data_IF_623072357636
#
_entry.id   IF_623072357636
#
_cell.length_a   1.000
_cell.length_b   1.000
_cell.length_c   1.000
_cell.angle_alpha   90.00
_cell.angle_beta   90.00
_cell.angle_gamma   90.00
#
_symmetry.space_group_name_H-M   'P 1'
#
loop_
_entity.id
_entity.type
_entity.pdbx_description
1 polymer ?
#
# COMPACT_ATOMS: atom_id res chain seq x y z
N UNK A 1 8.06 9.21 8.01
CA UNK A 1 7.90 9.61 6.60
C UNK A 1 8.57 8.56 5.62
N UNK A 2 8.10 8.23 4.66
CA UNK A 2 8.84 7.64 3.60
C UNK A 2 9.85 8.20 3.34
N UNK A 3 11.35 7.55 3.91
CA UNK A 3 12.27 7.94 3.03
C UNK A 3 12.51 8.04 1.61
N UNK A 4 13.02 9.01 1.30
CA UNK A 4 13.52 8.85 -1.04
C UNK A 4 14.22 7.69 -1.31
N UNK A 5 14.73 7.19 -0.38
CA UNK A 5 15.10 5.61 -0.95
C UNK A 5 14.65 4.68 -0.99
N UNK A 6 12.58 4.46 -0.30
CA UNK A 6 12.32 3.59 -0.84
C UNK A 6 11.41 4.09 -1.99
N UNK A 7 11.60 3.68 -3.25
CA UNK A 7 10.69 3.48 -4.15
C UNK A 7 8.86 3.77 -3.76
N UNK A 8 7.87 4.71 -3.55
CA UNK A 8 6.58 4.61 -2.88
C UNK A 8 5.92 3.09 -3.92
N UNK A 9 5.92 3.68 -5.65
CA UNK A 9 5.59 2.20 -5.90
C UNK A 9 6.32 0.49 -6.14
N UNK A 10 7.27 0.92 -5.67
CA UNK A 10 8.03 -0.43 -5.12
C UNK A 10 7.17 -0.51 -3.81
N UNK A 11 6.73 -0.29 -2.47
CA UNK A 11 6.31 -0.80 -1.14
C UNK A 11 5.07 -1.02 -1.48
N UNK A 12 4.51 -0.57 -2.31
CA UNK A 12 3.05 -0.69 -3.02
C UNK A 12 2.88 -2.40 -3.22
N UNK A 13 4.10 -2.34 -4.31
CA UNK A 13 3.73 -3.65 -4.75
C UNK A 13 4.34 -4.77 -3.84
N UNK A 14 5.48 -4.32 -3.10
CA UNK A 14 5.56 -5.54 -2.00
C UNK A 14 4.68 -5.47 -0.84
N UNK A 15 4.10 -4.56 -1.08
CA UNK A 15 3.20 -4.83 0.63
C UNK A 15 1.75 -5.73 -0.35
N UNK A 16 1.92 -5.76 -1.02
CA UNK A 16 0.63 -6.48 -2.09
C UNK A 16 1.45 -8.12 -2.15
N UNK A 17 2.72 -8.63 -2.04
CA UNK A 17 3.10 -9.77 -1.92
C UNK A 17 2.80 -10.60 -1.01
N UNK A 18 1.64 -11.34 -1.14
CA UNK A 18 1.20 -12.04 -0.07
C UNK A 18 0.25 -12.39 1.14
N UNK A 19 -0.81 -12.87 1.26
CA UNK A 19 -1.14 -13.86 0.19
C UNK A 19 -2.33 -13.77 -0.69
N UNK A 20 -2.55 -12.22 -0.93
CA UNK A 20 -3.52 -11.86 -1.96
C UNK A 20 -3.17 -11.27 -3.38
N UNK A 21 -2.96 -12.02 -4.56
CA UNK A 21 -2.56 -11.07 -5.91
C UNK A 21 -3.59 -9.83 -5.73
N UNK A 22 -5.06 -9.67 -5.58
CA UNK A 22 -5.17 -8.26 -6.10
C UNK A 22 -5.14 -6.97 -5.54
N UNK A 23 -5.19 -6.15 -6.14
CA UNK A 23 -5.29 -4.59 -5.78
C UNK A 23 -6.34 -4.36 -4.95
N UNK A 24 -7.24 -4.89 -5.01
CA UNK A 24 -8.83 -4.77 -4.10
C UNK A 24 -8.71 -5.00 -2.67
N UNK A 25 -8.23 -6.02 -1.98
CA UNK A 25 -7.50 -5.75 -0.87
C UNK A 25 -7.06 -4.58 0.21
N UNK A 26 -5.85 -4.27 -0.85
CA UNK A 26 -5.14 -3.11 -0.06
C UNK A 26 -5.88 -1.47 -0.61
N UNK A 27 -6.93 -1.25 -1.61
CA UNK A 27 -7.61 -0.44 -2.17
C UNK A 27 -8.80 -0.80 -0.94
N UNK A 28 -9.41 -1.64 -0.46
CA UNK A 28 -10.59 -1.71 0.15
C UNK A 28 -10.16 -1.25 1.76
N UNK A 29 -9.17 -1.90 2.25
CA UNK A 29 -8.30 -1.76 3.83
C UNK A 29 -7.76 -0.34 3.76
N UNK A 30 -7.55 0.59 2.50
CA UNK A 30 -6.86 2.13 2.61
C UNK A 30 -8.30 3.05 2.44
N UNK A 31 -9.39 2.26 1.89
CA UNK A 31 -10.45 3.22 1.13
C UNK A 31 -10.26 3.99 0.04
N UNK A 32 -9.63 3.44 -0.28
CA UNK A 32 -9.38 3.91 -2.40
C UNK A 32 -9.60 2.62 -2.93
N UNK A 33 -9.92 3.27 -4.38
CA UNK A 33 -9.91 2.76 -5.46
C UNK A 33 -8.84 1.22 -5.84
N UNK A 34 -8.74 0.07 -6.23
CA UNK A 34 -8.22 -0.43 -6.91
C UNK A 34 -7.70 0.53 -7.83
N UNK A 35 -8.32 1.33 -8.80
CA UNK A 35 -7.17 2.11 -9.93
C UNK A 35 -6.70 2.74 -9.13
N UNK A 36 -6.69 3.30 -8.28
CA UNK A 36 -5.92 3.86 -7.34
C UNK A 36 -4.61 3.77 -6.98
N UNK A 37 -5.09 2.36 -6.42
CA UNK A 37 -3.56 1.77 -5.98
C UNK A 37 -2.79 1.11 -7.05
N UNK A 38 -3.19 0.67 -8.42
CA UNK A 38 -2.79 0.30 -9.75
C UNK A 38 -2.05 1.78 -10.11
N UNK A 39 -3.09 2.99 -9.90
CA UNK A 39 -1.74 4.25 -10.37
C UNK A 39 -1.18 4.18 -9.61
N UNK A 40 -0.61 4.29 -7.94
CA UNK A 40 0.09 4.39 -6.99
C UNK A 40 1.82 2.99 -7.63
N UNK A 41 1.12 2.07 -7.88
CA UNK A 41 2.38 0.54 -7.97
C UNK A 41 2.79 0.68 -9.40
N UNK A 42 2.13 1.78 -10.30
CA UNK A 42 2.90 2.21 -11.73
C UNK A 42 4.08 3.45 -11.45
N UNK A 43 3.62 4.41 -10.65
CA UNK A 43 3.90 5.61 -10.11
C UNK A 43 3.55 6.63 -10.56
N UNK A 44 2.22 6.41 -10.82
CA UNK A 44 1.37 7.53 -12.01
C UNK A 44 0.76 8.67 -11.10
N UNK A 45 0.61 8.44 -10.22
CA UNK A 45 0.01 9.49 -9.32
C UNK A 45 0.54 9.30 -8.15
N UNK A 46 1.02 10.58 -7.24
CA UNK A 46 1.34 10.71 -5.53
C UNK A 46 0.38 10.50 -4.89
N UNK A 47 0.33 9.68 -3.95
CA UNK A 47 -1.20 9.74 -3.18
C UNK A 47 -0.86 11.13 -2.34
N UNK A 48 -2.22 11.37 -1.76
CA UNK A 48 -2.77 12.63 -0.97
C UNK A 48 -2.32 12.43 0.61
N UNK A 49 -2.09 13.32 1.14
CA UNK A 49 -1.41 13.66 2.82
C UNK A 49 -2.45 12.43 3.46
N UNK A 50 -3.82 12.37 2.71
CA UNK A 50 -4.52 11.36 3.92
C UNK A 50 -4.36 9.88 3.63
N UNK A 51 -3.80 9.61 2.03
CA UNK A 51 -4.38 8.26 1.42
C UNK A 51 -3.18 8.14 2.00
N UNK A 52 -1.69 8.67 2.35
CA UNK A 52 -0.60 8.28 3.26
C UNK A 52 -0.31 7.25 4.23
N UNK A 53 -1.32 8.63 5.09
CA UNK A 53 -1.50 7.48 6.45
C UNK A 53 -2.20 6.57 6.25
N UNK A 54 -3.34 6.20 5.46
CA UNK A 54 -4.00 5.01 5.23
C UNK A 54 -3.14 3.77 5.13
N UNK A 55 -2.15 4.62 4.17
CA UNK A 55 -1.07 3.01 3.52
C UNK A 55 -0.26 2.60 4.74
N UNK A 56 0.28 3.53 5.22
CA UNK A 56 1.24 3.87 6.46
C UNK A 56 0.58 3.01 8.00
N UNK A 57 -0.73 3.36 7.81
CA UNK A 57 -1.42 1.82 8.77
C UNK A 57 -1.95 0.91 8.80
N UNK A 58 -2.17 0.77 7.19
CA UNK A 58 -2.09 -0.57 6.60
C UNK A 58 -0.45 -1.76 6.27
N UNK A 59 0.17 -0.60 6.17
CA UNK A 59 1.52 -1.04 5.90
C UNK A 59 1.76 -2.05 7.47
N UNK A 60 1.29 -1.07 8.71
CA UNK A 60 2.07 -1.54 9.88
C UNK A 60 1.20 -2.58 10.61
N UNK A 61 -0.16 -2.62 9.85
CA UNK A 61 -1.53 -3.88 10.41
C UNK A 61 -0.89 -5.02 9.87
N UNK A 62 -0.31 -5.04 8.13
CA UNK A 62 0.07 -6.37 7.93
C UNK A 62 1.50 -6.78 8.86
N UNK A 63 2.02 -5.95 9.24
CA UNK A 63 3.75 -6.37 10.18
C UNK A 63 2.99 -7.09 11.25
N UNK A 64 2.53 -6.33 11.41
CA UNK A 64 1.96 -7.41 12.81
C UNK A 64 1.09 -8.64 12.87
N UNK A 65 0.57 -8.76 11.39
CA UNK A 65 0.08 -10.31 11.35
C UNK A 65 0.52 -11.10 10.70
N UNK A 66 1.81 -10.49 10.22
CA UNK A 66 3.07 -11.57 9.84
C UNK A 66 3.63 -12.37 10.99
N UNK A 67 3.65 -11.31 12.02
CA UNK A 67 4.22 -11.92 13.67
C UNK A 67 3.27 -13.05 14.33
N UNK A 68 1.93 -12.90 14.03
CA UNK A 68 1.29 -14.05 14.50
C UNK A 68 1.16 -15.25 13.63
N UNK A 69 1.52 -15.59 13.12
CA UNK A 69 1.38 -16.46 12.49
C UNK A 69 2.66 -17.36 11.90
#
# INVERSE_FOLDING_TARGET
MFNARENFPATVKKMRRQPAPSQEEPAHAIGVSFSTVNRWENGKTVPSKPALRQFEQFCALKREQRELA
#
